data_IF_802189065561
#
_entry.id   IF_802189065561
#
_cell.length_a   1.000
_cell.length_b   1.000
_cell.length_c   1.000
_cell.angle_alpha   90.00
_cell.angle_beta   90.00
_cell.angle_gamma   90.00
#
_symmetry.space_group_name_H-M   'P 1'
#
loop_
_entity.id
_entity.type
_entity.pdbx_description
1 polymer ?
#
# COMPACT_ATOMS: atom_id res chain seq x y z
N UNK A 1 10.91 -31.49 2.23
CA UNK A 1 11.22 -30.40 1.14
C UNK A 1 9.48 -30.23 0.87
N UNK A 2 9.03 -30.41 0.57
CA UNK A 2 7.30 -30.47 -0.66
C UNK A 2 6.39 -29.68 0.36
N UNK A 3 6.58 -30.41 1.99
CA UNK A 3 5.49 -30.09 2.75
C UNK A 3 5.52 -28.16 3.41
N UNK A 4 6.96 -27.58 3.59
CA UNK A 4 6.93 -26.35 4.17
C UNK A 4 6.85 -25.61 2.98
N UNK A 5 7.09 -25.84 1.30
CA UNK A 5 6.77 -24.81 0.45
C UNK A 5 5.13 -25.00 -0.22
N UNK A 6 4.71 -26.21 0.16
CA UNK A 6 2.96 -26.28 0.27
C UNK A 6 2.40 -25.32 1.32
N UNK A 7 2.64 -25.17 2.16
CA UNK A 7 2.41 -24.51 3.77
C UNK A 7 2.87 -22.83 3.26
N UNK A 8 3.86 -22.90 2.83
CA UNK A 8 4.25 -21.20 2.27
C UNK A 8 3.72 -20.95 1.11
N UNK A 9 3.36 -21.52 0.43
CA UNK A 9 2.42 -20.69 -0.94
C UNK A 9 0.51 -20.76 -0.61
N UNK A 10 0.39 -21.39 0.79
CA UNK A 10 -0.72 -21.13 1.35
C UNK A 10 -1.08 -19.59 1.81
N UNK A 11 0.18 -18.96 2.02
CA UNK A 11 0.06 -17.54 2.71
C UNK A 11 0.11 -16.68 1.73
N UNK A 12 -0.09 -15.56 2.49
CA UNK A 12 0.64 -14.20 2.08
C UNK A 12 2.13 -13.78 3.13
N UNK A 13 3.53 -13.98 1.76
CA UNK A 13 4.76 -13.68 2.34
C UNK A 13 5.03 -12.64 2.24
N UNK A 14 5.60 -12.34 4.14
CA UNK A 14 6.21 -11.06 3.88
C UNK A 14 7.88 -11.39 3.75
N UNK A 15 8.39 -11.01 3.34
CA UNK A 15 9.63 -11.23 2.93
C UNK A 15 10.78 -10.33 4.02
N UNK A 16 11.42 -10.50 4.84
CA UNK A 16 12.32 -9.80 5.35
C UNK A 16 13.91 -10.18 4.99
N UNK A 17 15.13 -9.13 4.74
CA UNK A 17 16.70 -9.39 4.77
C UNK A 17 17.12 -8.61 5.45
N UNK A 18 18.04 -9.36 5.96
CA UNK A 18 19.15 -8.97 6.70
C UNK A 18 20.04 -8.85 6.66
N UNK A 19 20.82 -7.11 6.55
CA UNK A 19 22.20 -7.09 6.28
C UNK A 19 22.95 -6.89 7.58
N UNK A 20 24.82 -7.93 7.21
CA UNK A 20 25.47 -7.31 8.16
C UNK A 20 26.56 -5.81 7.58
N UNK A 21 26.24 -5.33 8.76
CA UNK A 21 26.93 -4.24 8.27
C UNK A 21 28.35 -3.63 8.37
N UNK A 22 29.24 -4.77 9.64
CA UNK A 22 30.83 -5.10 9.05
C UNK A 22 31.12 -6.58 9.71
N UNK A 23 32.21 -6.96 9.88
CA UNK A 23 32.66 -8.62 10.04
C UNK A 23 33.17 -8.18 11.53
N UNK A 24 33.37 -7.16 11.90
CA UNK A 24 34.16 -7.27 13.48
C UNK A 24 33.15 -6.57 14.33
N UNK A 25 31.52 -7.05 14.43
CA UNK A 25 31.06 -6.89 15.09
C UNK A 25 30.93 -5.78 16.11
N UNK A 26 31.35 -4.48 15.50
CA UNK A 26 31.35 -3.66 15.49
C UNK A 26 30.40 -2.56 15.63
N UNK A 27 29.36 -2.02 16.39
CA UNK A 27 28.17 -1.15 16.53
C UNK A 27 28.44 0.47 16.25
N UNK A 28 29.62 0.83 15.61
CA UNK A 28 29.83 2.05 15.27
C UNK A 28 30.54 2.12 13.48
N UNK A 29 31.10 0.48 12.82
CA UNK A 29 31.64 0.58 11.50
C UNK A 29 30.47 0.03 10.65
N UNK A 30 30.78 0.91 9.69
CA UNK A 30 29.57 0.21 8.44
C UNK A 30 30.61 0.45 7.14
N UNK A 31 30.61 -0.76 6.42
CA UNK A 31 31.67 -1.34 5.81
C UNK A 31 30.47 -1.41 3.90
N UNK A 32 31.01 -0.44 3.34
CA UNK A 32 30.26 0.13 2.42
C UNK A 32 30.45 -1.23 1.38
N UNK A 33 31.61 -1.65 0.87
CA UNK A 33 31.58 -2.55 -0.30
C UNK A 33 30.77 -3.84 0.45
N UNK A 34 30.93 -4.45 1.27
CA UNK A 34 30.39 -5.31 2.18
C UNK A 34 28.71 -5.20 1.95
N UNK A 35 28.33 -4.45 2.27
CA UNK A 35 27.04 -3.77 2.36
C UNK A 35 26.41 -3.67 0.76
N UNK A 36 27.01 -3.19 0.38
CA UNK A 36 26.92 -3.43 -1.65
C UNK A 36 26.91 -4.48 -2.11
N UNK A 37 27.88 -5.29 -2.05
CA UNK A 37 27.73 -6.49 -2.15
C UNK A 37 26.25 -7.77 -2.26
N UNK A 38 26.21 -7.57 -0.95
CA UNK A 38 24.64 -8.15 -0.15
C UNK A 38 23.70 -8.16 -0.76
N UNK A 39 23.80 -6.60 -0.89
CA UNK A 39 22.49 -5.29 -1.55
C UNK A 39 22.39 -6.08 -3.26
N UNK A 40 23.17 -6.33 -3.80
CA UNK A 40 23.44 -6.53 -5.39
C UNK A 40 23.23 -8.17 -5.53
N UNK A 41 24.14 -9.00 -4.69
CA UNK A 41 23.92 -10.58 -4.10
C UNK A 41 22.31 -10.82 -3.87
N UNK A 42 21.82 -10.10 -3.21
CA UNK A 42 20.33 -10.63 -2.71
C UNK A 42 19.10 -9.75 -3.62
N UNK A 43 19.86 -9.28 -4.70
CA UNK A 43 19.37 -8.62 -5.57
C UNK A 43 18.29 -7.38 -5.20
N UNK A 44 18.57 -6.88 -4.13
CA UNK A 44 17.78 -5.93 -3.42
C UNK A 44 17.42 -5.06 -4.37
N UNK A 45 17.65 -4.47 -5.18
CA UNK A 45 17.74 -3.65 -6.52
C UNK A 45 16.15 -3.65 -7.65
N UNK A 46 16.60 -5.07 -7.90
CA UNK A 46 16.36 -6.15 -8.53
C UNK A 46 14.85 -6.60 -8.54
N UNK A 47 14.55 -6.62 -7.07
CA UNK A 47 13.37 -6.68 -6.26
C UNK A 47 12.36 -5.34 -6.07
N UNK A 48 12.89 -4.44 -6.07
CA UNK A 48 12.13 -2.82 -5.79
C UNK A 48 12.02 -2.73 -7.23
N UNK A 49 12.91 -2.64 -8.73
CA UNK A 49 12.93 -2.45 -9.76
C UNK A 49 11.17 -3.50 -10.36
N UNK A 50 11.64 -4.69 -10.19
CA UNK A 50 9.89 -5.61 -10.44
C UNK A 50 8.81 -5.21 -9.90
N UNK A 51 9.31 -4.39 -8.28
CA UNK A 51 7.73 -4.14 -7.84
C UNK A 51 7.11 -2.62 -7.97
N UNK A 52 8.06 -1.57 -8.56
CA UNK A 52 7.73 -0.68 -9.44
C UNK A 52 7.70 -0.83 -10.82
N UNK A 53 7.82 -1.90 -11.43
CA UNK A 53 7.40 -1.90 -13.19
C UNK A 53 5.92 -2.21 -12.94
N UNK A 54 5.52 -3.31 -11.71
CA UNK A 54 4.12 -3.29 -11.52
C UNK A 54 3.39 -2.61 -10.87
N UNK A 55 2.39 -3.03 -10.16
CA UNK A 55 1.51 -1.99 -9.73
C UNK A 55 1.79 -2.27 -7.93
N UNK A 56 2.29 -0.87 -7.82
CA UNK A 56 2.64 -0.83 -6.33
C UNK A 56 1.39 -1.17 -5.03
N UNK A 57 0.46 -1.11 -5.84
CA UNK A 57 -0.46 -1.54 -4.54
C UNK A 57 -1.56 -2.30 -5.31
N UNK A 58 -2.72 -3.40 -5.13
CA UNK A 58 -3.46 -3.84 -5.73
C UNK A 58 -4.48 -4.39 -4.49
N UNK A 59 -5.84 -3.95 -4.32
CA UNK A 59 -6.83 -4.21 -3.38
C UNK A 59 -7.99 -5.02 -4.03
N UNK A 60 -9.19 -5.37 -3.55
CA UNK A 60 -10.62 -5.16 -4.08
C UNK A 60 -11.37 -4.07 -3.76
N UNK A 61 -11.93 -3.93 -4.50
CA UNK A 61 -12.84 -2.88 -4.67
C UNK A 61 -13.68 -2.76 -3.17
N UNK A 62 -14.03 -3.77 -2.79
CA UNK A 62 -14.96 -3.37 -1.18
C UNK A 62 -13.75 -2.87 -0.48
N UNK A 63 -12.70 -3.36 0.07
CA UNK A 63 -11.86 -3.50 1.02
C UNK A 63 -10.98 -1.41 0.26
N UNK A 64 -10.98 -1.56 -0.44
CA UNK A 64 -10.96 -0.18 -0.89
C UNK A 64 -11.53 1.06 -0.57
N UNK A 65 -13.13 0.77 -0.98
CA UNK A 65 -13.93 1.61 -0.66
C UNK A 65 -14.41 1.35 1.39
N UNK A 66 -14.13 0.54 1.73
CA UNK A 66 -14.19 0.39 3.27
C UNK A 66 -13.39 1.54 3.89
N UNK A 67 -11.87 1.64 3.47
CA UNK A 67 -10.86 2.10 3.83
C UNK A 67 -11.29 3.51 3.48
N UNK A 68 -11.36 3.77 2.05
CA UNK A 68 -11.33 5.44 1.69
C UNK A 68 -12.53 6.55 1.38
N UNK A 69 -13.90 5.33 1.72
CA UNK A 69 -14.95 6.52 1.60
C UNK A 69 -15.51 7.52 2.12
N UNK A 70 -14.35 7.96 3.12
CA UNK A 70 -14.73 9.03 3.55
C UNK A 70 -14.28 10.35 3.10
N UNK A 71 -13.32 10.00 2.18
CA UNK A 71 -12.52 11.03 1.31
C UNK A 71 -13.39 11.48 0.19
N UNK A 72 -14.70 11.26 0.47
CA UNK A 72 -16.13 11.96 -1.09
C UNK A 72 -17.04 11.59 -0.08
N UNK A 73 -17.84 13.02 -0.05
CA UNK A 73 -18.85 13.20 0.68
C UNK A 73 -20.23 12.00 -0.05
N UNK A 74 -20.15 11.59 -1.38
CA UNK A 74 -21.18 10.55 -2.04
C UNK A 74 -21.14 9.22 -1.69
N UNK A 75 -20.03 8.55 -0.96
CA UNK A 75 -19.59 7.56 -0.54
C UNK A 75 -19.57 7.32 1.04
N UNK A 76 -19.35 8.12 1.88
CA UNK A 76 -19.31 8.49 3.05
C UNK A 76 -21.31 9.10 3.73
N UNK A 77 -21.44 8.35 4.94
CA UNK A 77 -20.59 7.33 5.28
C UNK A 77 -20.91 5.72 5.11
N UNK A 78 -21.81 5.69 4.12
CA UNK A 78 -22.36 4.30 3.12
C UNK A 78 -22.39 5.17 1.79
N UNK A 79 -21.69 4.54 0.47
CA UNK A 79 -22.53 4.99 -0.47
C UNK A 79 -24.12 4.27 -0.84
N UNK A 80 -24.89 5.60 -1.47
CA UNK A 80 -26.32 5.33 -1.44
C UNK A 80 -26.63 4.72 -2.59
N UNK A 81 -25.61 4.73 -3.71
CA UNK A 81 -26.07 3.91 -5.02
C UNK A 81 -24.73 3.69 -5.45
N UNK A 82 -24.65 2.49 -6.56
CA UNK A 82 -23.72 1.85 -7.25
C UNK A 82 -22.81 0.74 -6.26
N UNK A 83 -22.07 0.07 -7.56
CA UNK A 83 -21.04 -1.35 -7.35
C UNK A 83 -19.62 -0.53 -6.68
N UNK A 84 -19.42 -1.45 -5.87
CA UNK A 84 -18.02 -0.85 -5.07
C UNK A 84 -16.90 -0.31 -5.95
N UNK A 85 -16.98 -1.21 -7.02
CA UNK A 85 -16.13 -0.85 -8.23
C UNK A 85 -16.55 0.62 -8.71
N UNK A 86 -17.98 1.46 -9.32
CA UNK A 86 -18.04 2.57 -9.34
C UNK A 86 -17.55 3.95 -8.32
N UNK A 87 -17.99 3.43 -7.32
CA UNK A 87 -17.87 4.14 -6.06
C UNK A 87 -16.01 4.14 -5.53
N UNK A 88 -15.51 2.94 -5.80
CA UNK A 88 -14.20 3.57 -6.01
C UNK A 88 -13.55 4.32 -7.13
N UNK A 89 -14.04 4.27 -8.30
CA UNK A 89 -13.98 4.88 -9.30
C UNK A 89 -14.20 6.44 -9.34
N UNK A 90 -15.36 6.57 -8.30
CA UNK A 90 -15.54 7.90 -8.38
C UNK A 90 -14.78 8.61 -7.15
N UNK A 91 -14.35 8.06 -5.91
CA UNK A 91 -13.37 8.81 -5.64
C UNK A 91 -12.29 9.17 -6.08
N UNK A 92 -11.98 8.09 -6.99
CA UNK A 92 -10.49 8.25 -7.78
C UNK A 92 -10.51 9.31 -8.75
N UNK A 93 -11.64 9.33 -9.40
CA UNK A 93 -12.11 10.76 -10.29
C UNK A 93 -11.89 11.81 -9.31
N UNK A 94 -12.64 11.77 -8.56
CA UNK A 94 -12.55 13.60 -7.64
C UNK A 94 -11.21 14.31 -6.58
N UNK A 95 -10.29 12.71 -6.96
CA UNK A 95 -9.14 13.17 -6.46
C UNK A 95 -8.48 13.51 -7.36
N UNK A 96 -8.41 13.18 -8.96
CA UNK A 96 -7.82 13.09 -9.77
C UNK A 96 -6.52 12.49 -9.90
N UNK A 97 -6.63 11.25 -8.98
CA UNK A 97 -5.92 9.83 -9.02
C UNK A 97 -5.82 8.99 -10.10
N UNK A 98 -7.41 8.98 -11.15
CA UNK A 98 -7.65 8.11 -12.05
C UNK A 98 -6.66 7.42 -13.37
N UNK A 99 -5.92 8.32 -13.28
CA UNK A 99 -4.69 8.54 -14.30
C UNK A 99 -3.97 7.10 -14.12
N UNK A 100 -3.61 6.92 -12.79
CA UNK A 100 -2.12 5.98 -12.42
C UNK A 100 -3.00 5.04 -11.50
N UNK A 101 -4.23 4.46 -12.12
CA UNK A 101 -4.99 3.47 -11.97
C UNK A 101 -5.50 2.88 -12.62
N UNK A 102 -5.54 1.54 -12.64
CA UNK A 102 -6.13 0.31 -13.73
C UNK A 102 -7.16 -0.28 -12.97
N UNK A 103 -7.82 -0.19 -13.78
CA UNK A 103 -9.17 -1.36 -13.25
C UNK A 103 -9.13 -2.71 -13.37
N UNK A 104 -9.19 -3.32 -13.04
CA UNK A 104 -9.47 -5.32 -12.72
C UNK A 104 -10.87 -5.46 -12.47
N UNK A 105 -11.48 -7.14 -12.60
CA UNK A 105 -12.67 -7.06 -12.49
C UNK A 105 -13.03 -7.44 -11.28
N UNK A 106 -12.13 -7.60 -10.25
CA UNK A 106 -12.70 -7.18 -8.86
C UNK A 106 -11.79 -6.76 -7.89
N UNK A 107 -10.19 -6.06 -8.59
CA UNK A 107 -9.70 -5.11 -7.93
C UNK A 107 -9.47 -3.86 -8.88
N UNK A 108 -8.81 -2.75 -7.74
CA UNK A 108 -7.85 -1.82 -8.43
C UNK A 108 -6.43 -2.05 -8.20
N UNK A 109 -5.83 -1.49 -9.61
CA UNK A 109 -4.40 -1.58 -9.30
C UNK A 109 -3.74 -0.15 -9.63
N UNK A 110 -3.14 0.25 -8.42
CA UNK A 110 -2.47 1.99 -7.93
C UNK A 110 -0.86 1.28 -9.09
N UNK A 111 -0.64 2.45 -9.89
CA UNK A 111 0.67 1.95 -10.93
C UNK A 111 2.13 2.32 -9.20
N UNK A 112 1.94 3.95 -9.09
CA UNK A 112 2.72 4.95 -8.59
C UNK A 112 2.84 4.45 -6.37
N UNK A 113 3.73 4.05 -5.97
CA UNK A 113 3.88 4.05 -4.51
C UNK A 113 3.22 6.19 -3.96
N UNK A 114 3.17 6.35 -5.02
CA UNK A 114 3.23 8.00 -4.39
C UNK A 114 1.72 8.37 -4.53
N UNK A 115 0.82 8.08 -5.72
CA UNK A 115 -0.56 7.85 -5.18
C UNK A 115 -1.00 7.21 -4.09
N UNK A 116 -0.70 5.58 -3.55
CA UNK A 116 -0.98 5.16 -2.32
C UNK A 116 -0.75 6.31 -1.14
N UNK A 117 0.33 6.37 -0.98
CA UNK A 117 1.11 7.83 0.07
C UNK A 117 -0.23 9.28 0.28
N UNK A 118 -0.55 9.20 -1.02
CA UNK A 118 -1.22 10.64 -1.36
C UNK A 118 -2.65 10.62 -0.81
N UNK A 119 -2.93 9.04 -1.15
CA UNK A 119 -4.45 8.16 -0.58
C UNK A 119 -4.63 8.35 1.06
N UNK A 120 -3.55 7.86 1.71
CA UNK A 120 -3.40 7.97 3.18
C UNK A 120 -3.37 8.79 4.10
N UNK A 121 -2.52 9.84 3.10
CA UNK A 121 -2.37 11.19 3.86
C UNK A 121 -3.74 12.17 3.81
N UNK A 122 -4.67 12.43 2.69
CA UNK A 122 -5.51 12.63 2.79
C UNK A 122 -6.66 11.80 3.89
N UNK A 123 -6.72 11.19 3.77
CA UNK A 123 -7.50 10.05 4.44
C UNK A 123 -6.99 9.83 6.24
N UNK A 124 -6.19 10.29 6.34
CA UNK A 124 -5.75 10.57 8.06
C UNK A 124 -5.56 12.10 8.34
N UNK A 125 -5.64 13.43 7.04
CA UNK A 125 -6.39 14.85 7.38
C UNK A 125 -7.71 14.21 7.24
N UNK A 126 -8.32 13.81 6.54
CA UNK A 126 -9.64 13.67 6.84
C UNK A 126 -11.10 12.91 7.79
N UNK A 127 -10.37 12.27 8.58
CA UNK A 127 -10.47 11.39 9.83
C UNK A 127 -10.38 12.33 10.88
N UNK A 128 -8.89 13.04 10.95
CA UNK A 128 -8.95 13.74 12.27
C UNK A 128 -10.19 14.53 12.36
N UNK A 129 -10.39 15.76 11.32
CA UNK A 129 -11.76 16.36 11.19
C UNK A 129 -13.03 15.71 11.56
N UNK A 130 -13.08 14.48 10.84
CA UNK A 130 -14.61 13.32 11.34
C UNK A 130 -14.32 13.10 12.84
N UNK A 131 -13.63 12.59 13.78
CA UNK A 131 -13.12 12.32 15.33
C UNK A 131 -13.10 13.94 15.76
N UNK A 132 -12.85 15.30 15.85
CA UNK A 132 -12.77 15.97 16.53
C UNK A 132 -14.81 16.76 15.86
N UNK A 133 -15.61 16.27 14.79
CA UNK A 133 -16.76 16.98 15.05
C UNK A 133 -17.72 15.69 15.49
N UNK A 134 -17.33 14.26 15.80
CA UNK A 134 -17.55 13.55 16.54
C UNK A 134 -17.67 13.35 18.34
N UNK A 135 -16.40 14.30 18.48
CA UNK A 135 -16.29 14.47 19.94
C UNK A 135 -16.77 15.74 20.63
N UNK A 136 -17.68 16.94 19.24
CA UNK A 136 -17.92 18.09 19.62
C UNK A 136 -20.11 17.27 19.70
N UNK A 137 -20.38 16.44 19.05
CA UNK A 137 -21.50 16.08 18.93
C UNK A 137 -22.03 15.35 20.48
N UNK A 138 -21.03 15.24 21.13
CA UNK A 138 -21.11 13.76 22.17
C UNK A 138 -21.26 15.27 23.85
N UNK A 139 -21.21 16.63 23.39
CA UNK A 139 -21.71 17.27 24.12
C UNK A 139 -23.09 18.02 23.91
#
# INVERSE_FOLDING_TARGET
MNDLVKQLASKDPLYVRCIKPNENKSSAEFDLERVEHQVRYLGLLENVRVRRAGFAYRVSYERFLQRYKLLSQKTWPNPRYGSPRDNTMLILKELGLAHDCEQGRTKIFIKSPQTVFTLEQLRSERMSYVIIFLQKVRY
#
